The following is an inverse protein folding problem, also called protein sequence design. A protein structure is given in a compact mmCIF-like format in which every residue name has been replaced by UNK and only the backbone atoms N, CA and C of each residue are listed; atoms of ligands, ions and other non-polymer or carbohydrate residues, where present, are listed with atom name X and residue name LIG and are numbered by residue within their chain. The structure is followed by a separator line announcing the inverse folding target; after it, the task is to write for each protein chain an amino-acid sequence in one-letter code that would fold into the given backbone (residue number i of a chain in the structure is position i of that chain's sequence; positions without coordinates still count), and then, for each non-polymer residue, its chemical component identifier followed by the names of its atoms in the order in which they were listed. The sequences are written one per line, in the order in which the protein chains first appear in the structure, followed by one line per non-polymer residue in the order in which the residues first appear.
data_IF_283613414166
#
_entry.id   IF_283613414166
#
_cell.length_a   1.000
_cell.length_b   1.000
_cell.length_c   1.000
_cell.angle_alpha   90.00
_cell.angle_beta   90.00
_cell.angle_gamma   90.00
#
_symmetry.space_group_name_H-M   'P 1'
#
loop_
_entity.id
_entity.type
_entity.pdbx_description
1 polymer ?
#
# COMPACT_ATOMS: atom_id res chain seq x y z
N UNK A 1 26.76 -20.69 -35.70
CA UNK A 1 26.81 -20.43 -35.23
C UNK A 1 26.23 -20.42 -34.68
N UNK A 2 25.94 -20.32 -33.91
CA UNK A 2 25.79 -20.30 -33.71
C UNK A 2 25.08 -20.24 -32.76
N UNK A 3 25.22 -20.02 -32.64
CA UNK A 3 24.08 -19.95 -32.00
C UNK A 3 23.60 -19.69 -31.60
N UNK A 4 23.59 -19.44 -31.41
CA UNK A 4 22.75 -19.55 -30.10
C UNK A 4 21.90 -19.14 -29.78
N UNK A 5 22.12 -18.94 -29.40
CA UNK A 5 21.76 -18.66 -28.38
C UNK A 5 20.93 -18.64 -27.94
N UNK A 6 20.78 -18.58 -27.87
CA UNK A 6 20.03 -17.73 -27.60
C UNK A 6 19.57 -18.23 -26.50
N UNK A 7 19.13 -18.15 -26.42
CA UNK A 7 18.93 -17.70 -25.77
C UNK A 7 18.51 -17.68 -25.07
N UNK A 8 18.64 -18.22 -24.77
CA UNK A 8 17.68 -17.83 -24.21
C UNK A 8 16.96 -17.08 -23.45
N UNK A 9 17.25 -17.21 -23.73
CA UNK A 9 16.40 -16.39 -22.66
C UNK A 9 15.81 -16.39 -21.92
N UNK A 10 16.03 -16.37 -22.04
CA UNK A 10 15.17 -16.15 -22.03
C UNK A 10 14.67 -15.62 -21.38
N UNK A 11 14.97 -15.70 -21.35
CA UNK A 11 14.29 -15.21 -20.21
C UNK A 11 13.79 -14.56 -19.94
N UNK A 12 13.66 -14.49 -19.64
CA UNK A 12 13.53 -14.35 -19.44
C UNK A 12 12.35 -13.88 -19.14
N UNK A 13 12.23 -14.18 -18.99
CA UNK A 13 12.00 -13.40 -18.45
C UNK A 13 11.14 -13.19 -17.99
N UNK A 14 11.12 -13.37 -17.97
CA UNK A 14 10.26 -13.20 -17.42
C UNK A 14 9.29 -13.22 -16.32
N UNK A 15 9.30 -12.61 -16.72
CA UNK A 15 8.91 -12.83 -16.27
C UNK A 15 8.32 -12.54 -15.38
N UNK A 16 8.27 -12.33 -14.88
CA UNK A 16 7.52 -12.31 -15.12
C UNK A 16 6.87 -12.02 -14.25
N UNK A 17 7.04 -11.75 -13.96
CA UNK A 17 6.25 -11.97 -14.16
C UNK A 17 5.53 -11.99 -13.35
N UNK A 18 5.01 -12.24 -13.83
CA UNK A 18 3.93 -12.61 -13.18
C UNK A 18 4.33 -13.21 -12.13
N UNK A 19 5.03 -13.39 -11.65
CA UNK A 19 4.81 -13.65 -10.56
C UNK A 19 4.12 -12.53 -9.38
N UNK A 20 4.47 -11.64 -10.17
CA UNK A 20 3.92 -10.53 -9.33
C UNK A 20 2.83 -10.24 -8.47
N UNK A 21 2.26 -10.88 -9.59
CA UNK A 21 0.57 -11.10 -8.71
C UNK A 21 1.06 -11.69 -7.56
N UNK A 22 1.52 -12.62 -7.10
CA UNK A 22 1.43 -13.54 -6.38
C UNK A 22 2.06 -12.70 -5.06
N UNK A 23 1.43 -12.01 -4.82
CA UNK A 23 2.27 -10.98 -3.43
C UNK A 23 3.27 -10.82 -3.02
N UNK A 24 3.95 -10.54 -4.19
CA UNK A 24 4.92 -9.31 -3.59
C UNK A 24 4.34 -7.73 -3.09
N UNK A 25 5.03 -7.61 -2.36
CA UNK A 25 4.37 -5.70 -1.90
C UNK A 25 4.37 -5.19 -3.20
N UNK A 26 3.51 -4.28 -3.28
CA UNK A 26 3.75 -3.21 -4.33
C UNK A 26 3.36 -1.83 -4.13
N UNK A 27 3.86 -0.75 -4.90
CA UNK A 27 3.49 0.70 -4.50
C UNK A 27 2.30 1.24 -4.63
N UNK A 28 1.92 1.50 -3.75
CA UNK A 28 0.24 1.86 -3.30
C UNK A 28 0.37 3.68 -2.79
N UNK A 29 -0.66 4.53 -3.44
CA UNK A 29 -0.67 5.33 -2.91
C UNK A 29 -1.94 5.83 -2.23
N UNK A 30 -2.24 6.60 -1.58
CA UNK A 30 -4.04 6.47 -1.14
C UNK A 30 -3.02 7.43 0.42
N UNK A 31 -4.94 7.63 0.54
CA UNK A 31 -5.15 8.98 1.77
C UNK A 31 -5.07 7.95 3.24
N UNK A 32 -4.33 8.66 4.00
CA UNK A 32 -4.09 7.48 5.14
C UNK A 32 -4.72 8.47 6.76
N UNK A 33 -5.33 8.24 6.95
CA UNK A 33 -5.73 8.70 8.58
C UNK A 33 -5.85 7.88 9.74
N UNK A 34 -5.34 8.78 11.02
CA UNK A 34 -5.48 7.53 12.22
C UNK A 34 -6.19 8.14 13.81
N UNK A 35 -7.33 7.33 13.66
CA UNK A 35 -8.08 8.57 14.99
C UNK A 35 -8.58 7.21 15.94
N UNK A 36 -8.46 7.49 16.74
CA UNK A 36 -9.42 6.36 17.76
C UNK A 36 -8.81 5.31 17.92
N UNK A 37 -7.45 4.81 17.81
CA UNK A 37 -7.16 3.40 17.37
C UNK A 37 -7.08 2.46 15.89
N UNK A 38 -7.53 3.26 15.38
CA UNK A 38 -7.89 2.69 13.60
C UNK A 38 -7.39 3.70 12.92
N UNK A 39 -6.91 2.68 11.89
CA UNK A 39 -6.39 3.87 10.71
C UNK A 39 -7.01 3.33 9.71
N UNK A 40 -7.16 3.76 8.49
CA UNK A 40 -7.69 3.73 7.20
C UNK A 40 -6.94 4.25 5.98
N UNK A 41 -7.13 3.58 5.10
CA UNK A 41 -6.44 4.02 4.10
C UNK A 41 -7.40 3.73 2.86
N UNK A 42 -7.26 5.33 2.03
CA UNK A 42 -8.30 5.09 0.29
C UNK A 42 -7.28 4.63 -0.57
N UNK A 43 -7.06 4.06 -1.21
CA UNK A 43 -6.56 3.63 -1.97
C UNK A 43 -6.93 4.83 -3.80
N UNK A 44 -5.78 5.41 -3.94
CA UNK A 44 -5.91 6.76 -5.00
C UNK A 44 -6.56 5.92 -6.05
N UNK A 45 -6.12 4.49 -6.28
CA UNK A 45 -6.28 3.78 -7.86
C UNK A 45 -7.82 3.61 -7.99
N UNK A 46 -8.39 3.07 -6.44
CA UNK A 46 -9.81 2.44 -6.65
C UNK A 46 -10.56 3.44 -5.86
N UNK A 47 -10.27 3.98 -5.19
CA UNK A 47 -11.21 4.54 -4.23
C UNK A 47 -11.51 3.91 -3.07
N UNK A 48 -11.11 2.55 -3.44
CA UNK A 48 -11.97 1.65 -1.50
C UNK A 48 -10.61 1.62 -0.84
N UNK A 49 -11.83 1.99 0.83
CA UNK A 49 -10.94 1.99 1.65
C UNK A 49 -10.61 0.53 2.63
N UNK A 50 -9.33 0.50 3.81
CA UNK A 50 -9.08 -0.35 3.73
C UNK A 50 -8.89 -0.19 5.18
N UNK A 51 -9.00 -0.95 6.61
CA UNK A 51 -8.50 -1.11 7.63
C UNK A 51 -6.77 -0.81 7.58
N UNK A 52 -5.90 -0.26 8.01
CA UNK A 52 -4.64 -0.67 8.07
C UNK A 52 -4.24 -2.02 9.41
N UNK A 53 -3.31 -3.17 8.83
CA UNK A 53 -2.69 -4.00 10.26
C UNK A 53 -1.71 -3.18 10.52
N UNK A 54 -1.95 -3.74 12.15
CA UNK A 54 -0.16 -3.19 12.77
C UNK A 54 0.81 -3.93 12.73
N UNK A 55 0.87 -4.07 11.49
CA UNK A 55 2.06 -4.96 10.83
C UNK A 55 2.90 -4.30 10.29
N UNK A 56 4.08 -4.72 9.91
CA UNK A 56 5.28 -4.35 8.66
C UNK A 56 5.18 -3.14 9.10
N UNK A 57 5.48 -2.00 8.76
CA UNK A 57 6.20 -0.96 8.80
C UNK A 57 4.89 -0.05 9.49
N UNK A 58 3.98 -0.21 10.19
CA UNK A 58 2.81 0.47 10.37
C UNK A 58 3.40 1.49 11.34
N UNK A 59 3.60 1.41 12.08
CA UNK A 59 4.81 2.00 13.30
C UNK A 59 5.41 3.31 12.63
N UNK A 60 5.86 3.17 11.83
CA UNK A 60 6.65 3.99 11.07
C UNK A 60 6.23 5.32 10.41
N UNK A 61 4.90 4.35 9.36
CA UNK A 61 3.52 5.67 9.17
C UNK A 61 2.54 5.85 9.63
N UNK A 62 2.54 5.14 11.08
CA UNK A 62 1.50 5.80 11.84
C UNK A 62 2.80 7.34 12.47
N UNK A 63 3.64 6.58 13.03
CA UNK A 63 4.75 8.06 13.40
C UNK A 63 4.36 9.30 12.41
N UNK A 64 4.94 9.05 11.20
CA UNK A 64 4.87 10.17 10.31
C UNK A 64 3.38 10.53 10.51
N UNK A 65 2.39 10.02 10.20
CA UNK A 65 0.74 11.28 10.01
C UNK A 65 1.18 12.07 11.17
N UNK A 66 1.20 10.97 12.83
CA UNK A 66 1.20 11.71 13.93
C UNK A 66 1.92 13.33 13.48
N UNK A 67 3.23 13.07 13.37
CA UNK A 67 4.37 13.98 12.95
C UNK A 67 4.01 15.29 12.15
N UNK A 68 3.06 14.92 11.33
CA UNK A 68 2.67 15.40 10.08
C UNK A 68 1.37 16.38 10.07
N UNK A 69 0.15 15.62 10.64
CA UNK A 69 -1.01 16.17 10.94
C UNK A 69 -0.78 17.13 11.38
N UNK A 70 -2.02 18.39 11.24
CA UNK A 70 -2.56 18.87 11.91
C UNK A 70 -3.60 19.19 12.84
N UNK A 71 -4.20 18.27 12.67
CA UNK A 71 -5.23 17.90 13.37
C UNK A 71 -5.67 15.93 13.97
N UNK A 72 -6.29 16.09 14.57
CA UNK A 72 -6.82 14.78 14.60
C UNK A 72 -7.99 14.26 13.49
N UNK A 73 -7.70 12.99 12.97
CA UNK A 73 -8.78 12.59 11.89
C UNK A 73 -8.55 13.42 10.75
N UNK A 74 -6.99 14.13 10.27
CA UNK A 74 -6.84 15.04 9.45
C UNK A 74 -6.89 13.06 8.03
N UNK A 75 -6.92 13.45 7.03
CA UNK A 75 -6.28 12.72 5.51
C UNK A 75 -5.23 13.02 5.04
N UNK A 76 -4.23 12.55 5.55
CA UNK A 76 -2.90 12.75 4.73
C UNK A 76 -2.47 11.25 3.17
N UNK A 77 -1.99 11.97 2.22
CA UNK A 77 -1.58 11.45 0.97
C UNK A 77 -0.40 11.25 1.65
N UNK A 78 -0.34 9.53 1.69
CA UNK A 78 0.90 8.56 1.84
C UNK A 78 0.90 8.03 0.52
N UNK A 79 2.76 7.24 0.84
CA UNK A 79 2.89 6.70 -0.56
C UNK A 79 4.01 5.46 0.36
N UNK A 80 3.73 3.78 0.00
CA UNK A 80 4.04 3.31 0.64
C UNK A 80 4.28 1.89 0.13
N UNK A 81 5.04 0.75 -0.18
CA UNK A 81 4.82 -0.94 -0.24
C UNK A 81 3.67 -1.60 0.32
N UNK A 82 3.24 -1.74 -0.04
CA UNK A 82 2.48 -2.61 0.66
C UNK A 82 1.44 -3.56 -0.26
N UNK A 83 0.72 -4.45 0.39
CA UNK A 83 -0.36 -5.33 -0.45
C UNK A 83 -1.82 -5.34 0.54
N UNK A 84 -3.03 -5.73 -0.13
CA UNK A 84 -3.99 -5.99 0.50
C UNK A 84 -4.04 -7.73 1.22
N UNK A 85 -4.56 -7.71 2.09
CA UNK A 85 -4.88 -9.17 2.38
C UNK A 85 -6.10 -9.32 3.70
N UNK A 86 -6.09 -10.66 3.75
CA UNK A 86 -7.55 -10.77 4.39
C UNK A 86 -7.06 -10.89 5.78
N UNK A 87 -7.73 -10.23 6.83
CA UNK A 87 -7.24 -11.03 8.23
C UNK A 87 -9.16 -10.69 9.05
N UNK A 88 -9.00 -11.38 9.89
CA UNK A 88 -9.87 -11.40 10.91
C UNK A 88 -10.22 -10.11 11.83
N UNK A 89 -11.46 -9.33 11.59
CA UNK A 89 -11.47 -8.01 12.08
C UNK A 89 -11.97 -8.73 13.47
N UNK A 90 -11.56 -7.35 14.79
CA UNK A 90 -12.21 -8.06 16.15
C UNK A 90 -13.34 -8.48 16.03
N UNK A 91 -14.53 -7.75 15.61
CA UNK A 91 -15.46 -7.94 15.70
C UNK A 91 -15.98 -7.94 14.13
N UNK A 92 -16.87 -8.39 13.97
CA UNK A 92 -17.51 -8.90 12.69
C UNK A 92 -17.69 -10.33 11.99
N UNK A 93 -18.17 -11.10 11.14
CA UNK A 93 -18.43 -11.79 10.63
C UNK A 93 -17.68 -12.72 9.91
N UNK A 94 -16.69 -12.07 9.20
CA UNK A 94 -15.98 -12.81 8.74
C UNK A 94 -14.53 -12.25 8.14
N UNK A 95 -13.40 -12.76 7.42
CA UNK A 95 -12.24 -11.57 7.44
C UNK A 95 -12.61 -10.44 6.28
N UNK A 96 -11.44 -9.34 6.23
CA UNK A 96 -11.53 -8.19 6.09
C UNK A 96 -10.65 -8.02 4.94
N UNK A 97 -10.45 -7.49 3.88
CA UNK A 97 -9.58 -7.07 3.17
C UNK A 97 -8.66 -5.84 4.08
N UNK A 98 -7.56 -5.98 4.28
CA UNK A 98 -6.89 -5.08 5.15
C UNK A 98 -5.27 -4.83 4.00
N UNK A 99 -5.10 -3.54 3.89
CA UNK A 99 -3.79 -3.11 3.67
C UNK A 99 -2.25 -3.62 4.92
N UNK A 100 -1.70 -4.16 4.61
CA UNK A 100 -0.40 -4.53 4.84
C UNK A 100 0.93 -3.94 4.72
N UNK A 101 0.81 -2.42 5.86
CA UNK A 101 2.20 -1.64 5.19
C UNK A 101 3.24 -2.50 5.20
N UNK A 102 3.88 -2.78 4.13
CA UNK A 102 5.63 -3.03 4.22
C UNK A 102 6.35 -2.26 4.52
N UNK A 103 6.40 -1.45 3.92
CA UNK A 103 6.87 -0.26 3.95
C UNK A 103 7.18 0.98 3.82
N UNK A 104 7.07 2.02 4.24
CA UNK A 104 6.21 3.28 4.54
C UNK A 104 7.65 4.17 3.44
N UNK A 105 6.74 4.92 2.17
CA UNK A 105 8.03 5.92 1.65
C UNK A 105 7.88 7.31 2.01
N UNK A 106 6.68 7.69 2.09
CA UNK A 106 6.39 9.02 1.94
C UNK A 106 5.15 9.44 2.07
N UNK A 107 4.94 11.24 2.95
CA UNK A 107 4.35 11.42 3.33
C UNK A 107 4.01 13.19 2.79
N UNK A 108 2.85 13.10 1.81
CA UNK A 108 2.35 14.52 1.40
C UNK A 108 1.84 15.53 2.01
N UNK A 109 1.94 15.89 2.89
CA UNK A 109 0.56 16.89 3.34
C UNK A 109 0.13 18.23 2.42
N UNK A 110 -1.03 18.55 2.48
CA UNK A 110 -1.43 19.41 1.62
C UNK A 110 -1.70 18.56 0.09
N UNK A 111 -1.67 17.43 -0.64
CA UNK A 111 -1.99 17.09 -1.33
C UNK A 111 -2.96 15.30 -1.17
N UNK A 112 -3.65 15.32 -2.33
CA UNK A 112 -4.74 14.20 -2.16
C UNK A 112 -4.51 13.64 -3.50
N UNK A 113 -5.95 12.67 -3.71
CA UNK A 113 -5.52 11.52 -5.10
C UNK A 113 -6.30 12.32 -6.14
N UNK A 114 -7.07 12.54 -5.74
CA UNK A 114 -7.30 13.48 -6.71
C UNK A 114 -6.56 14.95 -7.73
N UNK A 115 -5.91 15.57 -6.72
CA UNK A 115 -5.19 16.65 -7.60
C UNK A 115 -4.50 16.20 -8.78
N UNK A 116 -3.98 15.25 -8.95
CA UNK A 116 -3.31 15.08 -10.21
C UNK A 116 -4.01 15.01 -11.10
N UNK A 117 -5.08 14.73 -10.99
CA UNK A 117 -5.24 14.25 -12.55
C UNK A 117 -5.56 15.44 -12.49
N UNK A 118 -4.98 15.68 -13.35
CA UNK A 118 -5.00 16.73 -13.78
C UNK A 118 -4.81 17.17 -14.34
#
# INVERSE_FOLDING_TARGET
MSLFGFGWGCSLNEPDVAGAESGGPIVIRGMYRYLADAAIFTDCKTGKSYPVAMEGDNRTLEGAYLATRNQPGESLLVTLEGRIVERMPMEGPGPVATLLPEKFLNISPGESCDVPSR
#
